data_IF_441162917769
#
_entry.id   IF_441162917769
#
_cell.length_a   1.000
_cell.length_b   1.000
_cell.length_c   1.000
_cell.angle_alpha   90.00
_cell.angle_beta   90.00
_cell.angle_gamma   90.00
#
_symmetry.space_group_name_H-M   'P 1'
#
loop_
_entity.id
_entity.type
_entity.pdbx_description
1 polymer ?
#
# COMPACT_ATOMS: atom_id res chain seq x y z
N UNK A 1 1.55 17.08 -23.61
CA UNK A 1 1.19 15.73 -22.38
C UNK A 1 2.63 15.78 -21.83
N UNK A 2 2.85 15.24 -20.61
CA UNK A 2 4.24 14.41 -20.25
C UNK A 2 4.19 12.90 -20.44
N UNK A 3 5.21 12.13 -21.60
CA UNK A 3 5.04 10.63 -21.90
C UNK A 3 4.89 9.81 -20.56
N UNK A 4 5.58 10.42 -19.22
CA UNK A 4 5.35 9.61 -17.94
C UNK A 4 4.70 10.78 -16.87
N UNK A 5 3.77 9.75 -16.61
CA UNK A 5 3.27 10.12 -15.18
C UNK A 5 3.54 9.49 -13.61
N UNK A 6 3.85 10.47 -13.05
CA UNK A 6 3.42 9.78 -11.30
C UNK A 6 2.41 9.39 -10.59
N UNK A 7 1.74 8.36 -10.66
CA UNK A 7 0.34 8.68 -9.71
C UNK A 7 0.87 7.76 -8.21
N UNK A 8 0.98 8.41 -7.70
CA UNK A 8 0.52 8.28 -6.30
C UNK A 8 -0.77 7.67 -5.26
N UNK A 9 -0.83 6.44 -4.96
CA UNK A 9 -1.58 6.13 -4.01
C UNK A 9 -1.55 5.68 -2.10
N UNK A 10 -2.34 6.26 -1.58
CA UNK A 10 -1.95 6.65 -0.64
C UNK A 10 -2.15 5.49 0.35
N UNK A 11 -2.00 5.80 1.69
CA UNK A 11 -2.18 4.65 2.59
C UNK A 11 -3.75 5.05 3.30
N UNK A 12 -4.39 3.84 3.74
CA UNK A 12 -5.28 3.78 5.00
C UNK A 12 -5.40 4.62 5.75
N UNK A 13 -6.87 5.71 5.76
CA UNK A 13 -7.39 6.64 6.56
C UNK A 13 -6.33 8.37 6.27
N UNK A 14 -6.01 7.90 5.00
CA UNK A 14 -5.41 9.40 4.43
C UNK A 14 -5.69 9.78 3.60
N UNK A 15 -5.32 10.43 2.51
CA UNK A 15 -6.03 10.91 1.46
C UNK A 15 -4.86 11.75 0.35
N UNK A 16 -5.02 12.47 -0.68
CA UNK A 16 -3.83 13.02 -2.07
C UNK A 16 -3.36 14.13 -0.97
N UNK A 17 -4.12 14.49 0.07
CA UNK A 17 -2.92 16.28 0.58
C UNK A 17 -2.27 15.48 1.35
N UNK A 18 -2.18 14.56 1.64
CA UNK A 18 -0.73 13.96 2.95
C UNK A 18 0.28 14.53 1.72
N UNK A 19 0.18 13.80 0.72
CA UNK A 19 1.31 13.24 -0.58
C UNK A 19 1.34 15.16 -1.54
N UNK A 20 0.55 16.39 -1.20
CA UNK A 20 0.76 17.32 -1.71
C UNK A 20 2.64 17.85 -1.58
N UNK A 21 2.95 17.94 -0.27
CA UNK A 21 4.07 18.13 -0.23
C UNK A 21 5.43 17.66 -1.47
N UNK A 22 5.04 16.05 -1.09
CA UNK A 22 6.25 15.45 -2.06
C UNK A 22 6.13 15.52 -3.35
N UNK A 23 5.18 15.72 -4.04
CA UNK A 23 4.30 15.62 -5.14
C UNK A 23 4.80 17.51 -5.65
N UNK A 24 4.98 18.65 -4.78
CA UNK A 24 5.12 19.80 -5.60
C UNK A 24 6.61 19.56 -5.64
N UNK A 25 7.22 18.79 -5.21
CA UNK A 25 9.01 18.96 -5.21
C UNK A 25 9.37 18.54 -6.30
N UNK A 26 8.25 17.65 -7.43
CA UNK A 26 8.87 17.17 -9.12
C UNK A 26 8.22 18.54 -10.03
N UNK A 27 8.99 18.77 -10.86
CA UNK A 27 8.83 19.96 -11.47
C UNK A 27 8.87 19.69 -13.17
N UNK A 28 9.95 18.11 -13.68
CA UNK A 28 9.64 17.73 -14.83
C UNK A 28 8.92 16.48 -15.14
N UNK A 29 8.08 16.01 -13.98
CA UNK A 29 7.19 15.26 -14.47
C UNK A 29 5.82 15.13 -13.78
N UNK A 30 4.75 14.70 -14.67
CA UNK A 30 3.48 15.07 -14.00
C UNK A 30 3.15 14.24 -12.70
N UNK A 31 2.93 14.57 -11.71
CA UNK A 31 2.23 13.73 -10.29
C UNK A 31 0.96 13.83 -10.25
N UNK A 32 0.22 12.86 -10.11
CA UNK A 32 -0.91 12.59 -9.70
C UNK A 32 -1.50 11.93 -8.94
N UNK A 33 -2.04 12.41 -7.49
CA UNK A 33 -2.11 11.85 -6.38
C UNK A 33 -3.37 11.91 -6.48
N UNK A 34 -4.19 10.27 -5.82
CA UNK A 34 -5.43 9.95 -6.08
C UNK A 34 -6.19 9.56 -4.95
N UNK A 35 -7.47 10.31 -4.45
CA UNK A 35 -8.06 9.78 -3.18
C UNK A 35 -8.64 8.54 -3.60
N UNK A 36 -8.60 7.74 -3.02
CA UNK A 36 -9.41 6.38 -2.85
C UNK A 36 -10.92 6.32 -2.57
N UNK A 37 -11.83 5.16 -3.21
CA UNK A 37 -12.85 5.32 -2.24
C UNK A 37 -13.37 4.93 -0.97
N UNK A 38 -13.83 5.80 -0.18
CA UNK A 38 -13.96 5.91 0.81
C UNK A 38 -12.68 6.61 2.04
N UNK A 39 -12.13 7.46 0.98
CA UNK A 39 -11.39 8.56 1.51
C UNK A 39 -11.18 9.63 1.20
N UNK A 40 -10.70 10.44 1.60
CA UNK A 40 -10.26 12.28 1.00
C UNK A 40 -11.68 12.32 0.70
N UNK A 41 -11.79 12.80 -0.55
CA UNK A 41 -12.73 13.44 -1.13
C UNK A 41 -13.77 12.48 -2.16
N UNK A 42 -13.49 10.99 -2.39
CA UNK A 42 -13.80 10.10 -2.74
C UNK A 42 -14.92 9.31 -2.34
N UNK A 43 -16.22 8.81 -2.78
CA UNK A 43 -16.86 8.41 -1.57
C UNK A 43 -16.75 7.07 -1.98
N UNK A 44 -16.96 6.31 -0.38
CA UNK A 44 -17.09 4.79 -0.68
C UNK A 44 -18.03 4.32 -1.73
N UNK A 45 -17.63 3.26 -2.21
CA UNK A 45 -18.72 2.74 -3.52
C UNK A 45 -19.15 1.01 -3.08
N UNK A 46 -18.74 0.35 -2.01
CA UNK A 46 -19.34 -0.60 -1.82
C UNK A 46 -18.55 -1.38 0.07
N UNK A 47 -19.40 -1.51 0.46
CA UNK A 47 -18.56 -2.42 1.54
C UNK A 47 -17.89 -3.81 1.92
N UNK A 48 -18.59 -4.28 0.10
CA UNK A 48 -17.62 -5.62 -0.26
C UNK A 48 -16.23 -6.00 -0.66
N UNK A 49 -15.75 -4.35 -1.21
CA UNK A 49 -14.78 -3.86 -1.85
C UNK A 49 -13.61 -4.74 -0.70
N UNK A 50 -12.48 -5.51 -1.72
CA UNK A 50 -11.21 -5.78 -1.33
C UNK A 50 -10.05 -5.19 -2.02
N UNK A 51 -9.09 -5.58 -2.04
CA UNK A 51 -7.45 -5.07 -2.95
C UNK A 51 -8.12 -5.38 -4.69
N UNK A 52 -8.83 -6.26 -5.20
CA UNK A 52 -9.16 -6.96 -6.09
C UNK A 52 -9.99 -5.07 -6.69
N UNK A 53 -11.02 -5.19 -5.95
CA UNK A 53 -12.23 -4.33 -6.71
C UNK A 53 -11.06 -2.57 -6.56
N UNK A 54 -10.56 -2.14 -5.40
CA UNK A 54 -9.82 -0.95 -5.35
C UNK A 54 -8.83 -1.30 -6.19
N UNK A 55 -7.91 -1.94 -6.86
CA UNK A 55 -7.05 -2.27 -8.41
C UNK A 55 -8.24 -1.92 -9.54
N UNK A 56 -9.20 -2.27 -9.86
CA UNK A 56 -9.85 -2.36 -11.17
C UNK A 56 -10.08 -0.56 -11.05
N UNK A 57 -10.84 -0.51 -9.83
CA UNK A 57 -11.40 1.24 -9.94
C UNK A 57 -9.80 2.06 -10.41
N UNK A 58 -8.85 1.59 -9.63
CA UNK A 58 -7.62 2.46 -9.45
C UNK A 58 -7.05 2.28 -10.83
N UNK A 59 -7.23 1.15 -11.66
CA UNK A 59 -6.91 1.00 -13.43
C UNK A 59 -7.62 1.47 -13.46
N UNK A 60 -8.89 1.99 -13.90
CA UNK A 60 -9.98 2.98 -14.82
C UNK A 60 -9.72 4.60 -14.46
N UNK A 61 -9.26 5.17 -13.07
CA UNK A 61 -8.70 6.03 -13.05
C UNK A 61 -7.35 6.53 -13.57
N UNK A 62 -6.51 5.48 -13.25
CA UNK A 62 -5.09 5.65 -14.64
C UNK A 62 -5.33 5.80 -15.90
N UNK A 63 -6.14 4.93 -16.34
CA UNK A 63 -6.64 5.39 -18.21
C UNK A 63 -7.25 6.30 -18.27
N UNK A 64 -7.78 6.94 -17.24
CA UNK A 64 -8.56 8.01 -17.88
C UNK A 64 -7.28 9.36 -17.90
N UNK A 65 -6.24 9.22 -17.38
CA UNK A 65 -5.26 10.30 -17.75
C UNK A 65 -4.53 10.25 -18.85
N UNK A 66 -4.81 9.22 -19.83
CA UNK A 66 -3.99 9.22 -20.98
C UNK A 66 -2.62 9.43 -21.12
N UNK A 67 -1.73 9.31 -19.64
CA UNK A 67 -0.44 8.60 -19.91
C UNK A 67 -0.03 7.92 -20.76
N UNK A 68 1.00 7.73 -21.54
CA UNK A 68 1.72 6.37 -22.15
C UNK A 68 2.61 5.68 -21.17
N UNK A 69 2.81 5.97 -20.24
CA UNK A 69 3.98 5.03 -19.13
C UNK A 69 3.97 5.82 -17.79
N UNK A 70 3.10 5.16 -16.73
CA UNK A 70 2.69 5.44 -15.44
C UNK A 70 3.98 4.75 -14.16
N UNK A 71 4.52 5.85 -13.52
CA UNK A 71 4.79 5.19 -12.60
C UNK A 71 4.36 5.12 -10.93
N UNK A 72 3.67 4.09 -11.09
CA UNK A 72 2.73 3.57 -9.71
C UNK A 72 3.50 3.98 -8.08
N UNK A 73 3.73 4.59 -7.37
CA UNK A 73 3.95 5.01 -5.76
C UNK A 73 2.83 4.39 -5.11
N UNK A 74 2.55 3.75 -3.96
CA UNK A 74 1.73 2.78 -3.18
C UNK A 74 2.39 2.86 -2.05
N UNK A 75 1.44 3.59 -1.24
CA UNK A 75 1.79 3.45 0.42
C UNK A 75 0.95 2.54 1.28
N UNK A 76 1.60 1.77 1.94
CA UNK A 76 0.57 0.90 2.87
C UNK A 76 -0.31 0.03 2.17
N UNK A 77 -1.47 0.60 2.69
CA UNK A 77 -2.92 0.46 1.71
C UNK A 77 -2.70 0.31 0.19
N UNK A 78 -2.51 1.57 -0.44
CA UNK A 78 -2.21 1.93 -1.59
C UNK A 78 -0.96 0.70 -2.27
N UNK A 79 -0.26 0.34 -1.31
CA UNK A 79 0.79 -0.09 -2.07
C UNK A 79 0.38 -1.92 -1.97
N UNK A 80 -0.46 -2.30 -1.34
CA UNK A 80 -1.12 -3.60 -1.53
C UNK A 80 -2.05 -3.48 -2.94
N UNK A 81 -2.61 -2.13 -3.30
CA UNK A 81 -3.53 -2.07 -4.07
C UNK A 81 -2.22 -1.49 -5.91
N UNK A 82 -1.41 -1.28 -5.38
CA UNK A 82 -0.02 -1.04 -6.47
C UNK A 82 0.54 -2.23 -6.84
N UNK A 83 0.34 -3.39 -5.84
CA UNK A 83 1.13 -4.72 -5.86
C UNK A 83 0.10 -5.65 -6.96
N UNK A 84 -0.97 -5.85 -6.87
CA UNK A 84 -2.32 -6.33 -7.19
C UNK A 84 -2.13 -5.64 -8.44
N UNK A 85 -2.41 -4.57 -8.92
CA UNK A 85 -2.14 -4.14 -10.43
C UNK A 85 -0.73 -4.25 -11.15
N UNK A 86 0.64 -4.00 -10.48
CA UNK A 86 1.46 -4.93 -10.93
C UNK A 86 1.79 -5.83 -11.34
N UNK A 87 1.31 -7.03 -10.51
CA UNK A 87 0.91 -8.50 -10.62
C UNK A 87 0.17 -8.54 -12.14
N UNK A 88 -0.80 -8.00 -12.45
CA UNK A 88 -1.28 -8.06 -13.88
C UNK A 88 -0.69 -7.46 -15.11
N UNK A 89 0.63 -7.19 -14.86
CA UNK A 89 1.73 -6.64 -15.98
C UNK A 89 1.09 -5.63 -17.10
N UNK A 90 -0.09 -4.41 -16.68
CA UNK A 90 -0.41 -3.49 -17.75
C UNK A 90 0.90 -2.94 -18.40
N UNK A 91 0.54 -2.98 -19.70
CA UNK A 91 1.81 -2.02 -20.76
C UNK A 91 1.85 -0.84 -20.31
N UNK A 92 1.18 -0.02 -19.80
CA UNK A 92 1.37 1.46 -19.21
C UNK A 92 1.98 1.57 -18.43
N UNK A 93 2.21 0.75 -17.45
CA UNK A 93 2.91 0.73 -15.90
C UNK A 93 4.46 0.03 -16.14
N UNK A 94 5.08 1.48 -16.01
CA UNK A 94 6.56 1.24 -16.23
C UNK A 94 7.57 1.13 -15.16
N UNK A 95 7.09 1.27 -13.92
CA UNK A 95 7.91 1.44 -12.69
C UNK A 95 7.25 1.18 -11.46
N UNK A 96 7.56 0.52 -10.65
CA UNK A 96 6.89 0.29 -9.23
C UNK A 96 7.58 0.55 -8.25
N UNK A 97 7.08 1.47 -7.11
CA UNK A 97 7.32 2.01 -6.25
C UNK A 97 6.41 1.62 -4.77
N UNK A 98 6.99 0.89 -3.73
CA UNK A 98 5.78 -0.02 -2.58
C UNK A 98 6.67 0.93 -1.40
N UNK A 99 5.71 1.32 -0.95
CA UNK A 99 6.40 2.81 0.38
C UNK A 99 5.40 1.83 1.67
N UNK A 100 6.35 1.51 2.77
CA UNK A 100 5.91 0.74 3.91
C UNK A 100 4.44 -0.30 3.70
N UNK A 101 4.82 -1.49 2.64
CA UNK A 101 3.59 -1.75 2.12
C UNK A 101 3.20 -3.17 2.74
N UNK A 102 2.12 -3.70 3.34
CA UNK A 102 2.31 -5.49 4.52
C UNK A 102 1.94 -5.89 3.33
N UNK A 103 2.34 -6.36 1.90
CA UNK A 103 1.53 -7.48 1.37
C UNK A 103 1.37 -8.45 1.48
N UNK A 104 2.46 -8.83 2.53
CA UNK A 104 2.72 -10.50 2.61
C UNK A 104 1.62 -10.66 4.32
N UNK A 105 0.80 -11.69 4.23
CA UNK A 105 0.44 -11.71 5.72
C UNK A 105 1.14 -12.47 6.70
N UNK A 106 1.77 -12.34 7.40
CA UNK A 106 3.12 -13.17 8.28
C UNK A 106 2.70 -12.31 9.80
N UNK A 107 1.65 -13.40 10.29
CA UNK A 107 1.45 -13.02 11.36
C UNK A 107 2.48 -13.05 12.20
N UNK A 108 2.48 -12.45 13.18
CA UNK A 108 3.55 -12.99 14.94
C UNK A 108 3.29 -13.76 15.57
N UNK A 109 4.52 -14.52 15.70
CA UNK A 109 4.11 -16.04 17.34
C UNK A 109 2.71 -15.38 17.96
N UNK A 110 2.70 -14.33 18.61
CA UNK A 110 1.96 -13.68 19.47
C UNK A 110 0.40 -13.54 18.55
N UNK A 111 0.29 -13.20 17.58
CA UNK A 111 -0.48 -12.74 16.89
C UNK A 111 -1.39 -14.19 16.68
N UNK A 112 -0.38 -15.39 16.13
CA UNK A 112 -0.86 -16.89 15.69
C UNK A 112 -1.16 -17.42 17.01
N UNK A 113 -0.61 -17.30 18.42
CA UNK A 113 -1.08 -18.11 19.40
C UNK A 113 -2.63 -17.23 20.29
N UNK A 114 -2.55 -15.80 20.09
CA UNK A 114 -3.73 -15.58 20.32
C UNK A 114 -4.94 -15.58 19.38
N UNK A 115 -5.05 -16.11 18.14
CA UNK A 115 -6.03 -16.34 16.87
C UNK A 115 -6.03 -18.02 17.60
N UNK A 116 -5.46 -18.32 17.73
CA UNK A 116 -5.92 -20.01 18.86
C UNK A 116 -6.33 -19.88 19.72
N UNK A 117 -6.05 -19.42 20.49
CA UNK A 117 -6.68 -18.89 21.56
C UNK A 117 -8.14 -18.39 21.44
N UNK A 118 -8.64 -17.78 21.06
CA UNK A 118 -9.50 -16.94 20.37
C UNK A 118 -10.83 -18.29 19.92
N UNK A 119 -9.98 -18.95 18.76
CA UNK A 119 -10.53 -20.09 18.37
C UNK A 119 -10.90 -20.90 19.47
N UNK A 120 -10.65 -21.36 20.26
CA UNK A 120 -10.63 -22.18 21.32
C UNK A 120 -11.73 -21.56 22.31
N UNK A 121 -11.58 -20.50 22.91
CA UNK A 121 -12.51 -19.40 23.62
C UNK A 121 -14.13 -19.91 22.96
N UNK A 122 -14.03 -19.20 21.52
CA UNK A 122 -15.14 -19.17 20.63
C UNK A 122 -15.76 -20.55 20.57
N UNK A 123 -15.21 -21.73 20.57
CA UNK A 123 -15.48 -23.19 20.46
C UNK A 123 -16.83 -23.00 22.08
N UNK A 124 -16.07 -22.56 22.95
CA UNK A 124 -16.13 -22.91 24.39
C UNK A 124 -17.22 -21.94 24.68
N UNK A 125 -17.99 -21.18 23.64
CA UNK A 125 -18.83 -20.51 23.81
C UNK A 125 -18.79 -19.23 24.82
N UNK A 126 -17.63 -19.10 25.35
CA UNK A 126 -17.28 -18.12 25.98
C UNK A 126 -16.97 -16.49 24.89
N UNK A 127 -18.10 -15.71 24.44
CA UNK A 127 -17.96 -14.42 24.13
C UNK A 127 -17.04 -13.40 24.65
N UNK A 128 -15.71 -13.46 24.56
CA UNK A 128 -14.97 -12.12 24.44
C UNK A 128 -14.02 -11.98 23.53
N UNK A 129 -14.13 -10.89 22.21
CA UNK A 129 -13.72 -10.22 21.34
C UNK A 129 -12.65 -9.61 21.81
N UNK A 130 -11.08 -10.31 21.99
CA UNK A 130 -9.84 -9.58 22.70
C UNK A 130 -9.13 -9.29 21.61
N UNK A 131 -9.62 -8.94 20.28
CA UNK A 131 -9.17 -7.72 19.39
C UNK A 131 -9.72 -6.77 18.69
N UNK A 132 -9.88 -5.95 19.75
CA UNK A 132 -10.74 -4.84 19.45
C UNK A 132 -9.12 -3.63 20.12
N UNK A 133 -8.46 -3.97 20.16
CA UNK A 133 -7.34 -3.13 20.18
C UNK A 133 -6.60 -2.44 18.92
N UNK A 134 -7.08 -2.87 17.67
CA UNK A 134 -6.33 -1.83 16.56
C UNK A 134 -7.17 -0.72 16.22
N UNK A 135 -6.44 0.22 16.59
CA UNK A 135 -7.07 1.54 16.16
C UNK A 135 -7.52 2.18 14.82
N UNK A 136 -6.69 1.63 13.80
CA UNK A 136 -7.50 1.35 12.61
C UNK A 136 -8.74 1.01 12.06
N UNK A 137 -8.99 -0.65 12.46
CA UNK A 137 -10.18 -1.21 12.71
C UNK A 137 -11.50 -0.28 13.54
N UNK A 138 -11.12 0.12 14.39
CA UNK A 138 -12.17 1.11 15.64
C UNK A 138 -12.62 2.25 14.63
N UNK A 139 -11.79 2.75 13.78
CA UNK A 139 -11.76 3.95 13.14
C UNK A 139 -12.63 3.41 11.51
N UNK A 140 -12.47 2.05 11.07
CA UNK A 140 -12.68 2.09 10.15
C UNK A 140 -14.74 1.13 10.47
N UNK A 141 -14.49 1.12 11.37
CA UNK A 141 -16.06 0.28 12.08
C UNK A 141 -16.87 1.57 12.40
N UNK A 142 -16.24 2.57 12.69
CA UNK A 142 -17.01 3.99 13.00
C UNK A 142 -17.87 4.89 11.28
N UNK A 143 -16.93 3.88 10.03
CA UNK A 143 -16.82 4.64 8.94
C UNK A 143 -17.75 3.34 7.85
N UNK A 144 -18.52 2.52 8.91
CA UNK A 144 -18.55 1.34 7.62
C UNK A 144 -17.28 0.52 6.73
N UNK A 145 -16.60 0.95 7.24
CA UNK A 145 -15.50 0.58 6.33
C UNK A 145 -14.87 -1.03 7.14
N UNK A 146 -15.21 -1.54 7.84
CA UNK A 146 -14.71 -2.50 8.83
C UNK A 146 -14.66 -3.89 8.46
N UNK A 147 -15.17 -4.02 6.85
CA UNK A 147 -15.52 -5.60 6.63
C UNK A 147 -14.48 -4.85 5.70
N UNK A 148 -14.35 -4.10 4.48
CA UNK A 148 -13.05 -3.64 4.00
C UNK A 148 -11.39 -4.09 4.76
N UNK A 149 -11.44 -3.10 5.52
CA UNK A 149 -10.26 -3.23 6.22
C UNK A 149 -9.80 -4.77 6.70
N UNK A 150 -10.76 -5.19 7.16
CA UNK A 150 -10.63 -7.16 7.60
C UNK A 150 -10.29 -7.63 6.41
N UNK A 151 -10.99 -7.57 5.05
CA UNK A 151 -10.25 -8.02 3.46
C UNK A 151 -8.65 -7.58 2.93
N UNK A 152 -8.81 -6.35 3.37
CA UNK A 152 -7.78 -5.52 3.05
C UNK A 152 -6.22 -6.38 4.07
N UNK A 153 -6.58 -6.49 5.31
CA UNK A 153 -5.35 -6.80 5.84
C UNK A 153 -4.86 -8.05 5.91
N UNK A 154 -6.15 -8.86 5.50
CA UNK A 154 -6.26 -10.57 5.71
C UNK A 154 -5.51 -11.18 4.04
N UNK A 155 -5.43 -10.29 3.02
CA UNK A 155 -5.33 -10.68 1.95
C UNK A 155 -3.50 -10.99 1.33
N UNK A 156 -3.49 -12.26 1.51
CA UNK A 156 -1.97 -12.26 1.46
C UNK A 156 -1.64 -12.46 -0.66
N UNK A 157 -0.71 -11.60 -0.71
CA UNK A 157 0.10 -11.43 -2.31
C UNK A 157 1.12 -11.65 -2.49
N UNK A 158 1.41 -12.98 -2.02
CA UNK A 158 2.41 -14.16 -1.94
C UNK A 158 2.68 -13.81 -3.51
N UNK A 159 1.02 -14.66 -4.04
CA UNK A 159 1.51 -14.98 -5.59
C UNK A 159 1.49 -14.03 -6.60
N UNK A 160 1.03 -12.67 -6.28
CA UNK A 160 1.26 -11.49 -6.85
C UNK A 160 2.28 -11.06 -7.17
N UNK A 161 2.75 -10.72 -6.07
CA UNK A 161 4.75 -10.35 -5.90
C UNK A 161 5.20 -11.09 -6.79
N UNK A 162 5.35 -12.65 -6.86
CA UNK A 162 6.03 -13.36 -8.10
C UNK A 162 5.75 -13.15 -9.48
N UNK A 163 4.65 -12.22 -9.68
CA UNK A 163 4.26 -12.39 -11.15
C UNK A 163 4.74 -10.88 -11.67
N UNK A 164 5.20 -10.12 -10.59
CA UNK A 164 5.60 -8.75 -10.74
C UNK A 164 7.06 -9.09 -11.68
N UNK A 165 7.26 -8.34 -12.70
CA UNK A 165 8.18 -8.14 -13.33
C UNK A 165 9.23 -6.92 -13.94
N UNK A 166 8.18 -6.22 -13.53
CA UNK A 166 9.28 -4.60 -13.82
C UNK A 166 9.54 -4.20 -12.65
N UNK A 167 10.38 -3.15 -13.36
CA UNK A 167 11.66 -2.52 -11.68
C UNK A 167 10.93 -1.92 -10.74
N UNK A 168 11.14 -2.59 -9.63
CA UNK A 168 10.59 -2.10 -8.28
C UNK A 168 11.08 -1.95 -7.60
N UNK A 169 11.01 -0.38 -6.57
CA UNK A 169 11.25 -0.10 -5.02
C UNK A 169 10.50 -0.43 -4.16
N UNK A 170 10.70 -0.92 -3.37
CA UNK A 170 10.66 -1.33 -1.99
C UNK A 170 11.43 -0.26 -0.96
N UNK A 171 10.42 0.46 0.11
CA UNK A 171 10.97 1.44 0.73
C UNK A 171 10.10 0.78 2.21
N UNK A 172 11.04 1.08 2.89
CA UNK A 172 11.12 0.80 4.81
C UNK A 172 11.50 1.73 5.39
N UNK A 173 10.51 2.44 6.59
CA UNK A 173 11.57 2.95 7.88
C UNK A 173 11.89 2.34 8.77
N UNK A 174 12.99 2.52 8.88
CA UNK A 174 13.70 1.62 10.24
C UNK A 174 12.85 1.64 11.58
N UNK A 175 12.69 2.97 11.68
CA UNK A 175 11.12 2.41 12.74
C UNK A 175 9.96 2.18 12.59
N UNK A 176 9.59 1.83 11.30
CA UNK A 176 8.23 1.13 11.02
C UNK A 176 8.20 -0.22 11.56
N UNK A 177 7.31 -0.28 12.41
CA UNK A 177 6.98 -1.68 13.66
C UNK A 177 5.85 -2.46 12.24
N UNK A 178 5.11 -1.95 11.62
CA UNK A 178 4.18 -2.43 10.28
C UNK A 178 3.78 -1.89 9.09
N UNK A 179 4.79 -2.79 7.92
CA UNK A 179 5.49 -3.78 8.06
C UNK A 179 6.52 -3.75 8.91
N UNK A 180 6.95 -5.28 9.16
CA UNK A 180 8.07 -5.34 9.66
C UNK A 180 9.27 -5.63 8.77
N UNK A 181 10.72 -5.22 8.79
CA UNK A 181 11.87 -5.89 7.98
C UNK A 181 11.28 -7.18 7.58
N UNK A 182 11.56 -8.59 7.58
CA UNK A 182 11.47 -9.71 7.77
C UNK A 182 10.39 -9.53 6.34
N UNK A 183 8.91 -8.63 6.62
CA UNK A 183 7.61 -8.79 5.58
C UNK A 183 8.41 -7.80 4.41
N UNK A 184 9.18 -7.01 4.10
CA UNK A 184 9.54 -6.22 3.09
C UNK A 184 10.78 -7.22 2.72
N UNK A 185 11.66 -7.91 2.96
CA UNK A 185 12.53 -8.36 2.34
C UNK A 185 12.16 -9.51 1.80
N UNK A 186 11.36 -10.57 2.78
CA UNK A 186 10.18 -11.62 1.76
C UNK A 186 9.96 -11.12 0.56
N UNK A 187 8.99 -9.42 0.54
CA UNK A 187 8.88 -9.48 -0.88
C UNK A 187 10.05 -9.22 -1.75
N UNK A 188 10.72 -8.13 -1.13
CA UNK A 188 11.99 -8.39 -2.25
C UNK A 188 12.75 -9.32 -2.63
N UNK A 189 12.75 -10.75 -1.83
CA UNK A 189 12.81 -12.08 -2.40
C UNK A 189 11.81 -12.64 -3.75
N UNK A 190 10.62 -11.87 -3.60
CA UNK A 190 9.60 -12.95 -4.36
C UNK A 190 9.66 -11.71 -5.94
N UNK A 191 9.60 -10.53 -5.82
CA UNK A 191 9.81 -9.35 -7.16
C UNK A 191 11.57 -9.81 -7.37
N UNK A 192 11.14 -10.13 -8.44
CA UNK A 192 12.38 -10.49 -9.36
C UNK A 192 13.60 -9.61 -10.21
N UNK A 193 12.88 -8.16 -10.43
CA UNK A 193 13.39 -7.34 -10.51
C UNK A 193 13.32 -5.81 -9.50
N UNK A 194 13.70 -6.35 -8.12
CA UNK A 194 13.60 -5.43 -6.88
C UNK A 194 15.19 -5.03 -6.74
N UNK A 195 14.51 -3.49 -6.03
CA UNK A 195 15.57 -2.99 -5.17
C UNK A 195 14.55 -2.67 -3.86
N UNK A 196 15.56 -3.07 -2.44
CA UNK A 196 14.92 -3.07 -1.02
C UNK A 196 16.03 -2.14 -0.30
N UNK A 197 15.76 -1.01 0.41
CA UNK A 197 15.92 -0.02 0.81
C UNK A 197 15.28 0.35 2.50
N UNK A 198 15.83 0.36 3.43
CA UNK A 198 16.12 0.48 4.96
C UNK A 198 16.55 1.98 5.01
N UNK A 199 15.51 2.60 5.33
CA UNK A 199 15.70 4.42 5.98
C UNK A 199 15.93 4.36 6.79
N UNK A 200 16.90 5.13 7.84
CA UNK A 200 17.33 5.29 9.07
C UNK A 200 16.64 6.04 9.58
N UNK A 201 16.25 5.97 10.70
CA UNK A 201 15.40 6.91 11.51
C UNK A 201 13.94 7.85 11.24
N UNK A 202 13.13 6.81 10.18
CA UNK A 202 11.65 7.51 9.86
C UNK A 202 10.58 6.16 9.82
N UNK A 203 9.41 6.21 10.28
CA UNK A 203 8.49 5.22 10.63
C UNK A 203 7.80 5.48 9.37
N UNK A 204 6.85 4.93 9.43
CA UNK A 204 5.56 4.21 8.88
C UNK A 204 5.50 5.32 7.82
N UNK A 205 5.44 6.91 7.83
CA UNK A 205 4.69 7.84 7.14
C UNK A 205 5.72 8.73 6.63
N UNK A 206 6.76 7.98 5.95
CA UNK A 206 8.00 8.60 5.27
C UNK A 206 7.53 9.68 4.59
N UNK A 207 6.89 9.74 3.72
CA UNK A 207 6.35 11.05 3.09
C UNK A 207 5.90 12.03 3.71
N UNK A 208 5.40 11.88 4.50
CA UNK A 208 5.39 13.34 5.88
C UNK A 208 6.22 13.64 7.03
N UNK A 209 7.18 12.25 7.46
CA UNK A 209 8.18 12.40 8.52
C UNK A 209 9.44 13.17 8.03
N UNK A 210 9.79 12.76 6.32
CA UNK A 210 10.78 13.34 5.71
C UNK A 210 10.83 13.19 4.07
N UNK A 211 9.89 13.98 3.80
CA UNK A 211 9.72 14.03 2.02
C UNK A 211 10.91 14.82 1.48
N UNK A 212 11.92 14.95 1.56
CA UNK A 212 12.95 15.08 1.11
C UNK A 212 13.87 14.20 0.71
N UNK A 213 13.82 13.29 1.79
CA UNK A 213 14.84 11.78 2.00
C UNK A 213 14.09 11.00 0.94
N UNK A 214 12.85 10.88 0.82
CA UNK A 214 11.92 10.10 -0.08
C UNK A 214 12.42 10.74 -1.74
N UNK A 215 11.89 12.04 -1.86
CA UNK A 215 12.44 12.49 -2.84
C UNK A 215 13.58 12.70 -3.47
N UNK A 216 14.71 12.57 -3.11
CA UNK A 216 15.62 12.06 -3.48
C UNK A 216 16.53 10.50 -3.63
N UNK A 217 15.09 10.09 -3.21
CA UNK A 217 15.29 8.13 -3.24
C UNK A 217 15.00 8.26 -4.42
N UNK A 218 13.54 8.09 -4.39
CA UNK A 218 12.68 8.21 -5.63
C UNK A 218 13.39 8.90 -7.22
N UNK A 219 13.87 10.02 -7.01
CA UNK A 219 14.47 10.48 -8.27
C UNK A 219 15.25 9.83 -8.29
N UNK A 220 16.31 8.93 -8.09
CA UNK A 220 17.30 8.32 -8.04
C UNK A 220 17.23 7.04 -8.84
N UNK A 221 15.62 6.25 -8.66
CA UNK A 221 15.55 5.30 -8.88
C UNK A 221 14.17 5.39 -10.07
N UNK A 222 13.45 6.30 -10.50
CA UNK A 222 12.48 6.66 -11.53
C UNK A 222 13.71 7.20 -13.04
N UNK A 223 13.31 6.57 -14.05
CA UNK A 223 13.68 6.60 -15.40
C UNK A 223 12.19 7.50 -16.34
N UNK A 224 12.59 8.52 -16.50
CA UNK A 224 11.60 9.32 -16.92
C UNK A 224 11.79 9.76 -18.89
#
# INVERSE_FOLDING_TARGET
>A
MSETTIVILHGWGHSREHWAQFASMFHDVDVQTIDLPGFGSEPLVSPEWGIPEYANWTESKVESLKSKKVILVGHSFGGRIATYIASLNPEWLAQLILIGAPCLYMPSQKVRLLKRIAKVVKMLGLTSNPLSLNSELTEADKKDMGEIYRRVVSYDQTEELKKIHIRTLILQGSADTYPSEEVCSAMHRLVQDSQYKVLPGVGHNIHLENPTLLYGIVRKFIIL
#
